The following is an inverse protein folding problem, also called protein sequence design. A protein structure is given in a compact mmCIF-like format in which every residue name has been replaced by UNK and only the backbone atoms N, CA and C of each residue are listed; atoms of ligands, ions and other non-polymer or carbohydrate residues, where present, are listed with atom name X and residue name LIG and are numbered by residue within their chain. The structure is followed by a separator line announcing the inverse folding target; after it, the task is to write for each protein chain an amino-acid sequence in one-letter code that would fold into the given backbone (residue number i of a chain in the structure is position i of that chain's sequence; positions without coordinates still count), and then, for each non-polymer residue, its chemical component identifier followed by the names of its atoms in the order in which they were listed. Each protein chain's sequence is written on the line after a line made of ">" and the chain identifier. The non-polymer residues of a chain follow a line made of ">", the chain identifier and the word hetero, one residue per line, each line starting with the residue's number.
data_IF_160003431298
#
_entry.id   IF_160003431298
#
_cell.length_a   1.000
_cell.length_b   1.000
_cell.length_c   1.000
_cell.angle_alpha   90.00
_cell.angle_beta   90.00
_cell.angle_gamma   90.00
#
_symmetry.space_group_name_H-M   'P 1'
#
loop_
_entity.id
_entity.type
_entity.pdbx_description
1 polymer ?
#
# COMPACT_ATOMS: atom_id res chain seq x y z
N UNK A 1 -2.62 -6.41 14.15
CA UNK A 1 -1.32 -6.82 13.41
C UNK A 1 -1.98 -8.65 13.12
N UNK A 2 -0.99 -9.21 12.57
CA UNK A 2 -1.81 -10.32 12.07
C UNK A 2 -0.73 -12.12 12.14
N UNK A 3 -0.76 -13.14 11.83
CA UNK A 3 -0.56 -14.28 12.33
C UNK A 3 1.24 -13.87 12.34
N UNK A 4 2.19 -14.92 13.05
CA UNK A 4 3.52 -14.63 13.58
C UNK A 4 3.96 -15.63 12.06
N UNK A 5 3.74 -15.82 11.33
CA UNK A 5 4.20 -16.47 9.60
C UNK A 5 3.83 -15.16 8.51
N UNK A 6 3.08 -13.77 8.75
CA UNK A 6 3.15 -12.61 8.17
C UNK A 6 3.93 -11.31 8.38
N UNK A 7 5.32 -11.47 8.40
CA UNK A 7 5.97 -10.53 9.06
C UNK A 7 5.56 -9.66 8.26
N UNK A 8 5.19 -8.27 9.04
CA UNK A 8 4.84 -7.03 8.39
C UNK A 8 6.07 -6.25 7.53
N UNK A 9 6.38 -6.03 6.28
CA UNK A 9 7.28 -4.88 5.69
C UNK A 9 7.65 -3.85 6.14
N UNK A 10 8.84 -3.49 5.71
CA UNK A 10 9.26 -1.94 6.89
C UNK A 10 9.13 -1.33 5.44
N UNK A 11 8.23 -0.22 5.44
CA UNK A 11 7.69 0.53 4.60
C UNK A 11 8.46 1.85 4.81
N UNK A 12 9.53 2.38 6.08
CA UNK A 12 10.26 3.30 6.44
C UNK A 12 11.71 2.87 5.60
N UNK A 13 11.79 1.96 4.65
CA UNK A 13 13.05 1.33 4.22
C UNK A 13 12.39 1.96 2.61
N UNK A 14 12.78 3.14 1.97
CA UNK A 14 12.58 3.34 0.71
C UNK A 14 13.16 1.88 -0.41
N UNK A 15 13.94 1.04 -0.50
CA UNK A 15 13.95 0.21 -1.42
C UNK A 15 12.87 -0.79 -1.30
N UNK A 16 12.11 -0.95 -0.02
CA UNK A 16 10.73 -2.05 0.26
C UNK A 16 9.88 -1.02 -0.38
N UNK A 17 9.81 0.27 -0.77
CA UNK A 17 8.59 1.33 -1.35
C UNK A 17 8.55 0.87 -2.64
N UNK A 18 10.07 0.94 -3.51
CA UNK A 18 10.49 0.69 -4.58
C UNK A 18 10.06 -0.74 -5.01
N UNK A 19 10.51 -1.62 -4.29
CA UNK A 19 9.87 -3.32 -4.44
C UNK A 19 8.45 -3.53 -4.91
N UNK A 20 7.53 -3.02 -3.50
CA UNK A 20 6.24 -3.11 -4.07
C UNK A 20 5.71 -2.32 -5.06
N UNK A 21 6.09 -1.10 -5.85
CA UNK A 21 6.25 -0.14 -7.05
C UNK A 21 6.11 -1.43 -7.93
N UNK A 22 7.48 -2.25 -7.92
CA UNK A 22 7.83 -3.14 -8.97
C UNK A 22 7.22 -4.09 -9.03
N UNK A 23 6.27 -4.25 -7.89
CA UNK A 23 5.51 -5.40 -7.92
C UNK A 23 3.99 -5.35 -8.37
N UNK A 24 3.94 -4.25 -8.52
CA UNK A 24 2.39 -3.36 -8.65
C UNK A 24 2.30 -2.97 -9.95
N UNK A 25 3.68 -3.08 -10.65
CA UNK A 25 3.91 -2.58 -12.46
C UNK A 25 4.02 -3.99 -12.84
N UNK A 26 4.61 -4.94 -12.27
CA UNK A 26 4.51 -6.44 -12.78
C UNK A 26 3.64 -7.14 -13.71
N UNK A 27 2.41 -6.73 -12.30
CA UNK A 27 1.15 -7.53 -12.30
C UNK A 27 -0.02 -6.59 -13.51
N UNK A 28 0.61 -5.24 -13.50
CA UNK A 28 -0.56 -4.60 -14.54
C UNK A 28 0.40 -4.85 -15.77
N UNK A 29 1.73 -4.78 -16.20
CA UNK A 29 2.22 -4.93 -17.46
C UNK A 29 1.82 -6.60 -17.89
N UNK A 30 0.93 -7.52 -17.40
CA UNK A 30 0.80 -8.44 -17.63
C UNK A 30 -0.94 -8.37 -17.77
N UNK A 31 -1.40 -7.40 -17.36
CA UNK A 31 -3.33 -6.89 -18.10
C UNK A 31 -3.83 -7.25 -16.78
N UNK A 32 -3.94 -7.22 -15.64
CA UNK A 32 -4.74 -7.12 -14.96
C UNK A 32 -5.35 -5.69 -14.42
N UNK A 33 -7.05 -5.52 -14.38
CA UNK A 33 -7.52 -4.13 -13.96
C UNK A 33 -7.38 -3.53 -13.16
N UNK A 34 -6.29 -3.86 -11.88
CA UNK A 34 -5.99 -3.27 -10.55
C UNK A 34 -6.05 -4.16 -9.22
N UNK A 35 -6.07 -3.59 -8.57
CA UNK A 35 -5.58 -4.31 -6.99
C UNK A 35 -6.35 -3.99 -5.87
N UNK A 36 -6.81 -4.69 -4.82
CA UNK A 36 -7.31 -4.57 -3.83
C UNK A 36 -6.00 -4.36 -2.94
N UNK A 37 -5.73 -3.10 -2.11
CA UNK A 37 -4.39 -3.36 -1.20
C UNK A 37 -5.04 -3.89 0.21
N UNK A 38 -4.17 -4.90 0.46
CA UNK A 38 -4.54 -5.51 2.04
C UNK A 38 -4.18 -4.68 2.72
N UNK A 39 -4.97 -4.42 3.75
CA UNK A 39 -4.22 -4.07 5.31
C UNK A 39 -3.94 -2.56 5.19
N UNK A 40 -3.89 -2.54 4.54
CA UNK A 40 -3.64 -0.29 3.93
C UNK A 40 -3.56 0.26 5.46
N UNK A 41 -3.96 0.16 6.55
CA UNK A 41 -4.29 0.88 7.23
C UNK A 41 -2.88 0.44 8.18
N UNK A 42 -1.87 -0.75 8.30
CA UNK A 42 -1.23 -0.34 8.99
C UNK A 42 0.61 -1.06 7.86
N UNK A 43 0.93 0.19 6.96
CA UNK A 43 1.77 -0.37 6.35
C UNK A 43 3.10 0.44 7.29
N UNK A 44 2.73 1.76 7.72
CA UNK A 44 4.17 2.21 8.81
C UNK A 44 3.58 2.10 9.85
N UNK A 45 4.69 1.80 10.82
CA UNK A 45 4.80 1.82 12.33
C UNK A 45 5.58 3.19 13.17
N UNK A 46 4.85 3.65 14.44
CA UNK A 46 5.81 4.86 14.74
C UNK A 46 4.82 4.67 16.20
N UNK A 47 6.06 4.61 17.00
CA UNK A 47 6.28 4.75 18.82
C UNK A 47 5.14 5.25 19.29
N UNK A 48 4.36 5.42 20.18
CA UNK A 48 3.61 5.74 20.97
C UNK A 48 2.25 6.35 20.23
N UNK A 49 2.27 5.89 19.21
CA UNK A 49 0.58 5.86 18.36
C UNK A 49 0.12 4.53 18.20
N UNK A 50 -1.16 3.99 17.97
CA UNK A 50 -1.63 2.68 17.16
C UNK A 50 -1.27 2.14 16.15
N UNK A 51 -0.46 2.27 15.71
CA UNK A 51 0.55 2.17 14.05
C UNK A 51 -0.55 1.89 12.97
N UNK A 52 -1.88 2.52 13.33
CA UNK A 52 -2.79 2.81 11.71
C UNK A 52 -3.14 3.90 11.49
N UNK A 53 -3.14 4.02 10.28
CA UNK A 53 -4.00 5.31 9.58
C UNK A 53 -2.69 6.48 9.51
N UNK A 54 -1.56 6.17 9.86
CA UNK A 54 -0.68 7.33 9.61
C UNK A 54 -0.23 8.18 8.30
N UNK A 55 -0.05 9.05 8.68
CA UNK A 55 -0.02 9.94 7.84
C UNK A 55 0.96 9.50 6.56
N UNK A 56 1.99 8.74 7.32
CA UNK A 56 2.69 8.09 5.96
C UNK A 56 2.23 7.14 4.99
N UNK A 57 1.35 6.37 5.69
CA UNK A 57 0.31 5.36 5.12
C UNK A 57 -0.19 5.79 3.68
N UNK A 58 -0.76 7.09 4.07
CA UNK A 58 -1.27 7.93 3.49
C UNK A 58 -1.01 8.74 1.76
N UNK A 59 0.39 8.94 2.59
CA UNK A 59 1.57 9.35 1.74
C UNK A 59 1.98 8.67 0.40
N UNK A 60 1.93 7.38 0.96
CA UNK A 60 2.68 6.04 0.18
C UNK A 60 1.69 6.03 -0.89
N UNK A 61 0.65 5.89 -0.36
CA UNK A 61 -0.46 5.53 -1.30
C UNK A 61 -0.92 7.22 -1.85
N UNK A 62 -1.01 7.72 -2.17
CA UNK A 62 -0.93 9.17 -2.95
C UNK A 62 0.48 8.40 -4.23
N UNK A 63 1.64 8.39 -3.44
CA UNK A 63 2.51 8.16 -4.27
C UNK A 63 1.97 6.66 -5.45
N UNK A 64 1.39 5.89 -4.78
CA UNK A 64 1.35 4.73 -5.75
C UNK A 64 0.10 4.94 -6.65
N UNK A 65 -0.50 5.87 -6.05
CA UNK A 65 -1.82 5.76 -7.24
C UNK A 65 -1.42 7.19 -8.32
N UNK A 66 -0.12 8.14 -8.12
CA UNK A 66 0.20 8.96 -8.56
C UNK A 66 0.96 7.97 -9.89
N UNK A 67 1.89 7.40 -9.15
CA UNK A 67 2.43 6.07 -10.36
C UNK A 67 1.70 5.13 -11.24
N UNK A 68 0.76 4.95 -10.61
CA UNK A 68 -0.13 3.75 -11.45
C UNK A 68 -0.99 4.62 -12.91
N UNK A 69 -1.33 6.20 -11.94
CA UNK A 69 -2.24 6.91 -13.21
C UNK A 69 -0.97 7.61 -14.28
N UNK A 70 0.39 7.48 -14.02
CA UNK A 70 1.23 7.80 -15.00
C UNK A 70 1.35 6.99 -15.84
N UNK A 71 1.13 5.84 -15.43
CA UNK A 71 1.60 4.45 -16.73
C UNK A 71 0.01 3.63 -16.99
N UNK A 72 -0.54 3.74 -16.71
CA UNK A 72 -1.97 2.31 -16.43
C UNK A 72 -3.25 3.08 -16.31
N UNK A 73 -3.72 3.73 -17.37
CA UNK A 73 -5.00 4.51 -17.43
C UNK A 73 -6.23 3.34 -17.03
N UNK A 74 -6.99 4.18 -16.32
CA UNK A 74 -8.30 2.78 -16.25
C UNK A 74 -8.09 1.97 -15.03
N UNK A 75 -6.63 1.86 -14.57
CA UNK A 75 -7.03 0.67 -12.91
C UNK A 75 -7.35 1.04 -12.55
N UNK A 76 -7.78 0.25 -11.56
CA UNK A 76 -8.82 0.07 -10.42
C UNK A 76 -8.01 0.01 -8.80
N UNK A 77 -7.73 1.08 -7.58
CA UNK A 77 -7.35 0.92 -6.95
C UNK A 77 -8.66 0.57 -5.98
N UNK A 78 -8.68 -0.52 -4.41
CA UNK A 78 -9.41 -0.82 -4.20
C UNK A 78 -8.93 -1.08 -2.61
N UNK A 79 -8.96 0.23 -1.68
CA UNK A 79 -8.04 0.23 -0.20
C UNK A 79 -8.97 -1.11 0.48
N UNK A 80 -8.48 -2.07 0.92
CA UNK A 80 -9.07 -2.58 2.27
C UNK A 80 -9.12 -2.02 3.65
N UNK A 81 -9.77 -1.15 4.12
CA UNK A 81 -9.71 -0.30 5.40
C UNK A 81 -11.09 -0.76 6.67
N UNK A 82 -10.53 -1.80 6.94
CA UNK A 82 -12.53 -2.29 7.95
C UNK A 82 -12.04 -1.52 9.28
N UNK A 83 -12.28 -0.40 9.46
CA UNK A 83 -12.25 0.53 10.49
C UNK A 83 -13.24 1.53 10.20
N UNK A 84 -13.61 2.14 11.01
CA UNK A 84 -14.38 3.20 11.07
C UNK A 84 -14.24 4.24 10.35
N UNK A 85 -15.71 4.95 9.60
CA UNK A 85 -15.59 6.34 8.88
C UNK A 85 -15.12 7.76 9.75
N UNK A 86 -14.00 7.75 10.42
CA UNK A 86 -13.69 8.51 11.18
C UNK A 86 -12.56 9.53 10.54
#
# INVERSE_FOLDING_TARGET
>A
RFFSHQPDLNYENPAVQEEILAALRFWLDLGIDGYRLDAVPYLFAEEGTNCENLPATHAFLRRVRREIDAMYPDTVLLAEANQWPE
#
